data_IF_367502426407
#
_entry.id   IF_367502426407
#
_cell.length_a   1.000
_cell.length_b   1.000
_cell.length_c   1.000
_cell.angle_alpha   90.00
_cell.angle_beta   90.00
_cell.angle_gamma   90.00
#
_symmetry.space_group_name_H-M   'P 1'
#
loop_
_entity.id
_entity.type
_entity.pdbx_description
1 polymer ?
#
# COMPACT_ATOMS: atom_id res chain seq x y z
N UNK A 1 -51.60 -47.52 10.32
CA UNK A 1 -50.51 -47.66 11.12
C UNK A 1 -49.46 -47.06 10.77
N UNK A 2 -49.31 -47.14 9.91
CA UNK A 2 -47.88 -45.97 8.90
C UNK A 2 -48.62 -44.35 9.02
N UNK A 3 -49.04 -43.72 8.79
CA UNK A 3 -50.12 -42.72 9.01
C UNK A 3 -49.38 -42.00 10.62
N UNK A 4 -49.90 -43.00 11.43
CA UNK A 4 -49.68 -42.46 12.99
C UNK A 4 -48.20 -42.04 13.66
N UNK A 5 -47.53 -42.70 12.71
CA UNK A 5 -46.00 -42.86 13.69
C UNK A 5 -45.37 -41.51 12.13
N UNK A 6 -45.88 -41.11 11.38
CA UNK A 6 -45.10 -40.29 10.11
C UNK A 6 -45.68 -38.88 10.71
N UNK A 7 -46.51 -38.72 10.98
CA UNK A 7 -47.20 -37.22 11.37
C UNK A 7 -46.51 -36.72 12.46
N UNK A 8 -46.61 -37.27 13.65
CA UNK A 8 -45.83 -36.91 14.65
C UNK A 8 -44.05 -36.75 14.87
N UNK A 9 -43.56 -37.44 13.62
CA UNK A 9 -41.81 -37.53 13.18
C UNK A 9 -42.06 -36.35 12.27
N UNK A 10 -42.64 -36.12 11.78
CA UNK A 10 -42.63 -34.77 10.56
C UNK A 10 -42.49 -33.55 11.39
N UNK A 11 -43.75 -33.22 12.28
CA UNK A 11 -43.80 -32.33 13.23
C UNK A 11 -42.81 -32.27 14.27
N UNK A 12 -42.27 -33.39 14.67
CA UNK A 12 -40.94 -33.09 15.62
C UNK A 12 -39.80 -32.81 14.83
N UNK A 13 -39.36 -32.84 13.57
CA UNK A 13 -38.57 -32.43 12.89
C UNK A 13 -39.14 -30.96 12.37
N UNK A 14 -39.28 -30.50 12.11
CA UNK A 14 -39.99 -28.89 11.83
C UNK A 14 -40.10 -28.31 13.32
N UNK A 15 -40.30 -29.01 14.36
CA UNK A 15 -40.04 -28.47 15.65
C UNK A 15 -38.65 -28.21 15.97
N UNK A 16 -37.42 -29.05 15.54
CA UNK A 16 -36.12 -28.76 15.78
C UNK A 16 -35.57 -28.02 14.92
N UNK A 17 -35.93 -27.66 13.72
CA UNK A 17 -35.32 -27.33 12.54
C UNK A 17 -35.92 -25.19 12.84
N UNK A 18 -36.95 -25.50 13.49
CA UNK A 18 -37.68 -24.20 14.19
C UNK A 18 -36.48 -23.81 15.36
N UNK A 19 -36.46 -24.58 16.35
CA UNK A 19 -35.43 -24.23 17.34
C UNK A 19 -34.35 -24.43 17.25
N UNK A 20 -33.34 -24.72 16.06
CA UNK A 20 -32.36 -24.53 15.34
C UNK A 20 -32.25 -22.78 14.81
N UNK A 21 -32.83 -22.89 13.61
CA UNK A 21 -33.14 -21.79 13.08
C UNK A 21 -33.17 -20.46 13.93
N UNK A 22 -34.26 -20.62 15.66
CA UNK A 22 -34.64 -19.79 16.50
C UNK A 22 -33.01 -19.28 17.42
N UNK A 23 -32.56 -20.52 17.69
CA UNK A 23 -31.32 -20.69 18.21
C UNK A 23 -30.27 -19.43 17.40
N UNK A 24 -30.03 -20.15 15.87
CA UNK A 24 -29.43 -19.08 14.72
C UNK A 24 -29.47 -17.81 15.12
N UNK A 25 -31.14 -17.32 15.27
CA UNK A 25 -31.37 -15.88 15.34
C UNK A 25 -31.20 -15.16 16.47
N UNK A 26 -31.03 -15.70 17.02
CA UNK A 26 -31.27 -15.27 19.05
C UNK A 26 -29.79 -15.20 19.06
N UNK A 27 -28.46 -15.95 18.80
CA UNK A 27 -27.15 -15.39 17.86
C UNK A 27 -27.27 -14.66 17.02
N UNK A 28 -27.87 -13.41 17.35
CA UNK A 28 -27.37 -12.12 16.76
C UNK A 28 -26.42 -11.75 17.36
N UNK A 29 -25.24 -10.73 17.49
CA UNK A 29 -23.85 -10.43 17.89
C UNK A 29 -24.92 -9.93 18.54
N UNK A 30 -25.07 -9.85 19.93
CA UNK A 30 -24.80 -8.16 20.83
C UNK A 30 -24.31 -7.36 20.26
N UNK A 31 -24.59 -5.98 19.80
CA UNK A 31 -23.70 -4.86 19.74
C UNK A 31 -22.67 -4.88 20.75
N UNK A 32 -21.48 -5.19 21.17
CA UNK A 32 -20.09 -4.87 21.80
C UNK A 32 -19.72 -3.91 21.15
N UNK A 33 -19.52 -3.09 21.34
CA UNK A 33 -18.32 -1.61 21.00
C UNK A 33 -17.32 -2.80 21.14
N UNK A 34 -16.60 -3.42 20.11
CA UNK A 34 -15.27 -3.89 20.27
C UNK A 34 -14.33 -2.64 20.57
N UNK A 35 -13.74 -3.21 21.93
CA UNK A 35 -12.47 -2.60 21.99
C UNK A 35 -10.88 -2.64 20.83
N UNK A 36 -10.59 -2.14 20.15
CA UNK A 36 -9.74 -1.94 19.56
C UNK A 36 -8.80 -2.90 19.94
N UNK A 37 -8.62 -3.77 19.21
CA UNK A 37 -7.80 -5.01 19.24
C UNK A 37 -6.42 -4.39 19.30
N UNK A 38 -5.85 -4.91 20.51
CA UNK A 38 -4.39 -4.55 20.45
C UNK A 38 -3.07 -5.12 19.54
N UNK A 39 -3.10 -4.08 18.53
CA UNK A 39 -2.13 -4.23 17.90
C UNK A 39 -0.47 -4.30 18.27
N UNK A 40 -0.08 -5.66 18.48
CA UNK A 40 0.88 -5.94 19.49
C UNK A 40 2.30 -4.99 18.96
N UNK A 41 2.60 -3.57 18.93
CA UNK A 41 3.44 -2.54 18.77
C UNK A 41 3.83 -1.99 20.42
N UNK A 42 5.34 -2.15 20.30
CA UNK A 42 5.78 -1.89 21.63
C UNK A 42 5.27 -0.55 22.35
N UNK A 43 4.71 -0.55 23.40
CA UNK A 43 4.05 0.82 24.26
C UNK A 43 4.26 2.53 23.78
N UNK A 44 5.38 2.53 23.25
CA UNK A 44 5.99 3.74 22.96
C UNK A 44 4.94 4.25 21.29
N UNK A 45 5.01 3.53 20.80
CA UNK A 45 4.04 3.43 18.91
C UNK A 45 2.64 3.33 19.30
N UNK A 46 2.46 2.68 20.39
CA UNK A 46 0.94 2.70 20.48
C UNK A 46 0.45 4.43 20.53
N UNK A 47 0.69 4.78 21.13
CA UNK A 47 0.20 6.19 21.67
C UNK A 47 0.52 7.31 20.52
N UNK A 48 1.37 6.98 19.70
CA UNK A 48 1.60 7.76 18.94
C UNK A 48 0.56 7.20 17.47
N UNK A 49 0.22 6.16 17.40
CA UNK A 49 -0.90 6.10 16.20
C UNK A 49 -2.24 6.11 16.83
N UNK A 50 -2.87 5.95 18.16
CA UNK A 50 -3.69 6.61 18.77
C UNK A 50 -3.47 8.40 18.37
N UNK A 51 -2.68 9.19 18.37
CA UNK A 51 -2.65 10.56 18.12
C UNK A 51 -2.89 10.64 16.64
N UNK A 52 -2.98 9.64 15.47
CA UNK A 52 -2.97 9.59 13.85
C UNK A 52 -4.61 9.06 13.84
N UNK A 53 -5.28 8.84 14.86
CA UNK A 53 -6.64 8.68 14.37
C UNK A 53 -7.61 9.69 13.56
N UNK A 54 -8.70 9.38 13.04
CA UNK A 54 -9.17 10.34 12.18
C UNK A 54 -10.79 9.46 12.01
N UNK A 55 -11.45 10.30 12.90
CA UNK A 55 -12.82 10.00 12.79
C UNK A 55 -13.53 9.94 11.07
N UNK A 56 -13.79 8.88 10.70
CA UNK A 56 -15.09 8.26 9.62
C UNK A 56 -15.58 9.92 9.05
N UNK A 57 -16.17 10.37 9.63
CA UNK A 57 -17.22 11.83 9.53
C UNK A 57 -16.77 12.20 8.84
N UNK A 58 -15.42 12.76 9.48
CA UNK A 58 -14.20 13.85 9.01
C UNK A 58 -13.93 13.65 7.56
N UNK A 59 -13.25 12.42 7.51
CA UNK A 59 -12.98 11.62 6.28
C UNK A 59 -13.97 11.15 4.88
N UNK A 60 -15.34 11.23 5.45
CA UNK A 60 -16.21 11.49 4.49
C UNK A 60 -16.97 12.78 3.94
N UNK A 61 -16.71 13.77 4.98
CA UNK A 61 -17.03 14.80 4.77
C UNK A 61 -15.96 15.75 3.83
N UNK A 62 -14.72 15.15 4.18
CA UNK A 62 -13.42 15.60 2.87
C UNK A 62 -13.25 15.08 1.65
N UNK A 63 -13.77 13.79 2.10
CA UNK A 63 -14.60 13.18 0.57
C UNK A 63 -15.61 12.95 -0.75
N UNK A 64 -16.65 13.99 -0.16
CA UNK A 64 -17.65 13.75 -0.33
C UNK A 64 -18.17 12.38 -0.16
N UNK A 65 -18.36 12.26 0.77
CA UNK A 65 -18.33 10.85 1.31
C UNK A 65 -18.21 9.42 0.30
N UNK A 66 -16.70 9.34 -0.05
CA UNK A 66 -15.99 9.15 -1.27
C UNK A 66 -16.56 8.93 -2.49
N UNK A 67 -16.98 10.05 -3.24
CA UNK A 67 -17.70 10.59 -4.72
C UNK A 67 -16.67 9.88 -5.51
N UNK A 68 -17.09 9.57 -6.39
CA UNK A 68 -16.15 8.81 -7.81
C UNK A 68 -15.74 10.15 -8.64
N UNK A 69 -15.91 11.47 -8.38
CA UNK A 69 -15.32 12.55 -8.59
C UNK A 69 -14.31 13.30 -7.58
N UNK A 70 -14.13 12.90 -6.72
CA UNK A 70 -12.77 13.03 -6.12
C UNK A 70 -12.15 11.46 -6.07
N UNK A 71 -12.11 10.33 -6.77
CA UNK A 71 -11.36 9.11 -7.35
C UNK A 71 -9.72 9.82 -8.04
N UNK A 72 -9.06 9.26 -7.28
CA UNK A 72 -7.66 9.74 -7.87
C UNK A 72 -7.45 8.36 -8.80
N UNK A 73 -7.60 7.00 -8.16
CA UNK A 73 -7.21 6.01 -8.86
C UNK A 73 -7.59 4.59 -7.95
N UNK A 74 -7.71 3.77 -8.41
CA UNK A 74 -7.89 1.99 -7.88
C UNK A 74 -7.03 0.89 -8.40
N UNK A 75 -6.55 0.37 -7.50
CA UNK A 75 -6.16 -0.55 -7.89
C UNK A 75 -6.20 -1.86 -7.03
N UNK A 76 -5.22 -3.12 -6.97
CA UNK A 76 -5.40 -4.42 -5.69
C UNK A 76 -5.38 -3.84 -4.70
N UNK A 77 -5.06 -2.54 -4.03
CA UNK A 77 -4.92 -1.92 -2.71
C UNK A 77 -6.38 -1.33 -2.44
N UNK A 78 -6.81 -1.12 -3.20
CA UNK A 78 -8.35 -0.28 -3.09
C UNK A 78 -7.98 1.15 -3.73
N UNK A 79 -9.31 1.67 -3.60
CA UNK A 79 -9.39 3.21 -4.20
C UNK A 79 -8.85 4.14 -3.24
N UNK A 80 -8.33 5.42 -3.77
CA UNK A 80 -7.36 6.48 -3.18
C UNK A 80 -8.08 7.30 -4.04
N UNK A 81 -8.59 8.59 -2.86
CA UNK A 81 -10.00 9.44 -3.03
C UNK A 81 -9.28 10.77 -2.39
N UNK A 82 -9.21 11.93 -3.59
CA UNK A 82 -9.04 13.26 -2.98
C UNK A 82 -9.79 13.66 -2.07
N UNK A 83 -9.30 14.24 -0.43
CA UNK A 83 -10.04 15.21 -0.06
C UNK A 83 -9.55 16.62 0.46
N UNK A 84 -10.40 17.50 1.23
CA UNK A 84 -10.11 18.36 1.73
C UNK A 84 -10.46 18.56 3.28
N UNK A 85 -9.21 18.42 4.35
CA UNK A 85 -9.85 18.16 5.58
C UNK A 85 -10.69 20.02 6.35
N UNK A 86 -10.75 20.45 7.36
CA UNK A 86 -11.94 21.37 7.66
C UNK A 86 -11.00 22.36 7.90
N UNK A 87 -9.60 22.53 8.15
CA UNK A 87 -8.24 23.26 7.81
C UNK A 87 -7.92 23.97 6.79
N UNK A 88 -8.28 22.76 5.74
CA UNK A 88 -8.34 23.04 4.73
C UNK A 88 -7.23 22.41 4.19
N UNK A 89 -6.28 21.48 4.53
CA UNK A 89 -5.43 20.32 4.34
C UNK A 89 -5.76 19.77 3.57
N UNK A 90 -5.32 19.69 2.03
CA UNK A 90 -5.66 18.83 1.04
C UNK A 90 -4.81 17.34 1.79
N UNK A 91 -5.67 16.00 1.42
CA UNK A 91 -5.24 14.50 1.63
C UNK A 91 -5.80 13.71 0.69
N UNK A 92 -4.89 12.61 0.31
CA UNK A 92 -5.36 11.30 -0.21
C UNK A 92 -5.51 10.49 0.93
N UNK A 93 -6.71 9.50 0.50
CA UNK A 93 -7.47 8.84 1.07
C UNK A 93 -7.85 7.58 0.66
N UNK A 94 -6.67 6.76 0.77
CA UNK A 94 -6.42 5.39 0.12
C UNK A 94 -7.54 4.12 1.62
N UNK A 95 -8.73 4.27 0.87
CA UNK A 95 -9.65 3.12 1.23
C UNK A 95 -9.25 1.75 0.77
N UNK A 96 -8.56 0.83 2.02
CA UNK A 96 -8.13 -0.49 1.92
C UNK A 96 -9.80 -1.26 1.37
N UNK A 97 -9.29 -2.67 1.01
CA UNK A 97 -10.94 -3.29 0.47
C UNK A 97 -10.76 -3.82 1.35
N UNK A 98 -12.00 -4.40 1.65
CA UNK A 98 -12.79 -5.18 3.25
C UNK A 98 -12.68 -6.48 2.17
N UNK A 99 -12.02 -7.09 1.49
CA UNK A 99 -12.48 -8.56 1.02
C UNK A 99 -11.16 -9.14 0.87
N UNK A 100 -9.91 -8.32 1.16
CA UNK A 100 -8.72 -9.23 0.65
C UNK A 100 -7.92 -9.81 2.74
N UNK A 101 -7.33 -10.79 2.65
CA UNK A 101 -6.68 -10.68 3.86
C UNK A 101 -5.21 -9.90 3.62
N UNK A 102 -4.92 -9.77 2.27
CA UNK A 102 -3.73 -9.02 1.96
C UNK A 102 -3.27 -7.09 2.51
N UNK A 103 -4.98 -6.58 2.39
CA UNK A 103 -5.04 -5.55 3.21
C UNK A 103 -5.37 -5.60 4.71
N UNK A 104 -5.40 -6.29 5.35
CA UNK A 104 -5.00 -6.26 7.05
C UNK A 104 -3.68 -6.54 6.91
N UNK A 105 -2.71 -7.01 6.55
CA UNK A 105 -1.27 -7.30 6.42
C UNK A 105 -1.12 -5.70 5.70
N UNK A 106 -0.78 -5.25 4.75
CA UNK A 106 -0.94 -3.97 4.61
C UNK A 106 -1.18 -2.68 5.42
N UNK A 107 -1.98 -2.83 6.00
CA UNK A 107 -2.40 -1.91 7.22
C UNK A 107 -1.48 -1.99 8.26
N UNK A 108 -1.63 -3.35 8.52
CA UNK A 108 -0.46 -3.42 9.67
C UNK A 108 1.24 -3.23 9.40
N UNK A 109 1.11 -3.26 8.21
CA UNK A 109 2.75 -2.93 7.53
C UNK A 109 2.57 -1.07 7.73
N UNK A 110 2.13 -0.70 7.07
CA UNK A 110 1.67 0.62 7.02
C UNK A 110 1.87 1.58 8.40
N UNK A 111 0.96 0.75 9.30
CA UNK A 111 0.96 1.41 10.37
C UNK A 111 2.36 1.35 11.34
N UNK A 112 2.82 0.39 10.97
CA UNK A 112 3.93 0.03 11.83
C UNK A 112 5.31 1.06 11.27
N UNK A 113 5.33 1.41 10.10
CA UNK A 113 5.77 2.34 9.36
C UNK A 113 5.70 3.88 9.76
N UNK A 114 4.21 4.28 9.89
CA UNK A 114 3.71 5.50 9.83
C UNK A 114 4.86 6.98 11.12
N UNK A 115 5.15 5.92 12.16
CA UNK A 115 5.66 6.73 13.24
C UNK A 115 6.90 6.72 12.79
N UNK A 116 7.72 6.03 11.91
CA UNK A 116 9.23 5.65 12.06
C UNK A 116 9.95 6.49 11.04
N UNK A 117 9.10 6.84 9.67
CA UNK A 117 9.42 7.25 8.66
C UNK A 117 8.89 8.60 8.39
N UNK A 118 10.14 9.57 8.15
CA UNK A 118 9.65 11.00 8.12
C UNK A 118 11.22 11.49 7.27
N UNK A 119 10.81 11.78 6.02
CA UNK A 119 11.57 11.81 4.92
C UNK A 119 10.93 12.63 4.03
N UNK A 120 11.50 13.98 3.29
CA UNK A 120 11.30 14.63 2.17
C UNK A 120 11.16 13.79 0.80
N UNK A 121 11.42 13.26 0.28
CA UNK A 121 11.39 11.70 -0.53
C UNK A 121 10.43 10.95 -0.50
N UNK A 122 9.88 11.04 1.22
CA UNK A 122 8.45 9.80 1.38
C UNK A 122 7.31 10.25 1.24
N UNK A 123 6.33 10.04 0.39
CA UNK A 123 4.76 10.24 1.15
C UNK A 123 4.83 10.15 2.56
N UNK A 124 4.06 11.19 3.18
CA UNK A 124 3.72 11.16 4.49
C UNK A 124 2.27 10.60 4.34
N UNK A 125 2.33 9.86 5.66
CA UNK A 125 1.26 9.43 6.33
C UNK A 125 0.47 10.52 7.61
N UNK A 126 -0.16 10.88 7.32
CA UNK A 126 -1.01 12.08 7.91
C UNK A 126 -2.22 11.16 9.16
N UNK A 127 -2.48 10.65 9.08
CA UNK A 127 -3.48 9.77 9.79
C UNK A 127 -4.39 8.23 9.19
N UNK A 128 -4.99 7.63 10.30
CA UNK A 128 -5.69 6.67 9.91
C UNK A 128 -6.92 6.50 10.57
N UNK A 129 -8.08 6.00 10.12
CA UNK A 129 -9.02 5.32 10.17
C UNK A 129 -9.62 3.77 10.26
N UNK A 130 -10.14 3.36 11.60
CA UNK A 130 -10.44 2.22 11.95
C UNK A 130 -12.03 1.65 11.91
N UNK A 131 -12.78 3.01 12.05
CA UNK A 131 -14.12 2.91 12.63
C UNK A 131 -15.05 2.19 11.51
N UNK A 132 -16.06 1.28 11.90
CA UNK A 132 -17.28 1.27 10.81
C UNK A 132 -16.98 -0.11 9.81
N UNK A 133 -15.48 -0.66 10.47
CA UNK A 133 -15.05 -1.29 9.42
C UNK A 133 -14.92 -1.06 8.32
N UNK A 134 -14.56 0.32 7.75
CA UNK A 134 -13.25 0.60 7.30
C UNK A 134 -11.55 0.73 7.77
N UNK A 135 -10.99 0.42 6.84
CA UNK A 135 -9.63 0.77 6.87
C UNK A 135 -9.42 1.74 5.82
N UNK A 136 -8.54 2.59 6.46
CA UNK A 136 -8.61 4.29 5.81
C UNK A 136 -7.38 4.84 6.23
N UNK A 137 -5.97 5.16 5.27
CA UNK A 137 -4.79 5.40 5.68
C UNK A 137 -5.00 6.53 5.31
N UNK A 138 -4.80 7.67 5.42
CA UNK A 138 -5.11 8.99 5.10
C UNK A 138 -3.63 9.48 5.02
N UNK A 139 -2.92 10.13 3.30
CA UNK A 139 -1.95 10.76 3.08
C UNK A 139 -1.93 12.28 2.87
N UNK A 140 -0.44 12.79 2.41
CA UNK A 140 -0.56 14.70 2.40
C UNK A 140 -1.01 14.26 0.54
N UNK A 141 -1.75 14.98 0.13
CA UNK A 141 -2.05 15.39 -1.05
C UNK A 141 -0.83 15.29 -2.06
N UNK A 142 -0.53 14.57 -2.92
CA UNK A 142 0.65 15.32 -3.92
C UNK A 142 0.53 15.37 -5.29
N UNK A 143 0.24 16.62 -5.91
CA UNK A 143 -0.32 17.06 -7.14
C UNK A 143 0.17 16.86 -8.70
N UNK A 144 1.19 16.41 -8.79
CA UNK A 144 1.33 16.17 -10.10
C UNK A 144 1.25 14.53 -10.47
N UNK A 145 0.82 13.81 -9.55
CA UNK A 145 0.06 12.35 -9.25
C UNK A 145 1.42 11.51 -9.50
N UNK A 146 1.64 10.40 -10.26
CA UNK A 146 2.70 9.66 -10.29
C UNK A 146 3.53 9.64 -11.45
N UNK A 147 4.93 9.08 -11.14
CA UNK A 147 6.20 9.64 -12.21
C UNK A 147 5.80 8.48 -13.14
N UNK A 148 4.94 7.54 -13.56
CA UNK A 148 4.60 7.00 -14.54
C UNK A 148 3.45 7.44 -15.42
N UNK A 149 2.52 8.10 -14.96
CA UNK A 149 1.51 8.89 -15.54
C UNK A 149 1.92 10.01 -16.40
N UNK A 150 3.50 10.51 -16.05
CA UNK A 150 4.02 11.73 -16.42
C UNK A 150 5.15 11.36 -17.57
N UNK A 151 5.89 10.40 -17.13
CA UNK A 151 7.46 10.16 -17.84
C UNK A 151 6.93 9.35 -19.26
N UNK A 152 5.38 8.24 -19.44
CA UNK A 152 5.10 7.62 -20.19
C UNK A 152 4.00 8.62 -21.31
N UNK A 153 4.11 9.42 -20.74
CA UNK A 153 3.07 10.32 -21.75
C UNK A 153 3.57 11.12 -22.57
N UNK A 154 3.10 11.14 -23.71
CA UNK A 154 3.67 11.57 -24.92
C UNK A 154 4.12 13.15 -24.57
N UNK A 155 2.70 14.07 -24.28
CA UNK A 155 3.24 15.64 -23.88
C UNK A 155 3.74 16.06 -22.72
N UNK A 156 3.76 15.06 -21.53
CA UNK A 156 4.31 15.75 -20.23
C UNK A 156 5.54 14.99 -19.85
N UNK A 157 5.90 13.58 -21.12
CA UNK A 157 7.34 13.44 -20.47
C UNK A 157 8.22 14.18 -21.47
N UNK A 158 8.27 15.26 -22.54
CA UNK A 158 8.55 16.11 -23.25
C UNK A 158 8.87 17.58 -21.96
N UNK A 159 8.30 17.48 -21.00
CA UNK A 159 8.25 18.40 -20.10
C UNK A 159 9.37 17.89 -18.88
N UNK A 160 9.80 16.91 -19.25
CA UNK A 160 10.75 16.28 -18.20
C UNK A 160 11.66 16.06 -18.79
N UNK A 161 12.73 17.50 -18.77
CA UNK A 161 14.01 17.96 -18.93
C UNK A 161 15.53 16.86 -18.38
N UNK A 162 16.64 16.87 -18.70
CA UNK A 162 17.40 16.12 -18.43
C UNK A 162 17.66 16.25 -16.79
N UNK A 163 18.15 18.12 -16.61
CA UNK A 163 17.81 18.28 -14.93
C UNK A 163 16.77 17.68 -14.17
N UNK A 164 15.20 17.85 -14.92
CA UNK A 164 14.60 17.07 -14.26
C UNK A 164 14.27 15.95 -13.59
N UNK A 165 14.85 15.02 -14.48
CA UNK A 165 15.13 13.70 -14.89
C UNK A 165 16.17 12.95 -13.68
N UNK A 166 17.62 13.78 -13.75
CA UNK A 166 18.00 14.15 -12.60
C UNK A 166 18.07 14.12 -11.10
N UNK A 167 17.26 14.77 -11.13
CA UNK A 167 16.78 15.31 -9.63
C UNK A 167 15.87 14.21 -9.67
N UNK A 168 14.88 14.37 -10.31
CA UNK A 168 13.89 12.68 -9.80
C UNK A 168 15.00 11.44 -8.99
N UNK A 169 15.79 11.22 -10.01
CA UNK A 169 16.67 9.92 -9.61
C UNK A 169 17.42 10.03 -8.44
N UNK A 170 17.98 11.37 -8.62
CA UNK A 170 18.65 11.35 -7.02
C UNK A 170 17.38 11.08 -5.54
N UNK A 171 16.63 12.42 -5.95
CA UNK A 171 15.36 12.23 -4.97
C UNK A 171 15.02 10.69 -4.08
N UNK A 172 14.51 9.78 -5.65
CA UNK A 172 14.79 8.51 -5.16
C UNK A 172 15.54 7.80 -4.56
N UNK A 173 17.09 7.97 -5.21
CA UNK A 173 18.01 7.15 -4.37
C UNK A 173 18.11 8.61 -2.72
N UNK A 174 17.75 9.07 -2.52
CA UNK A 174 17.72 9.69 -1.32
C UNK A 174 16.62 9.02 -0.36
N UNK A 175 15.62 8.99 -0.78
CA UNK A 175 14.13 8.53 -0.15
C UNK A 175 15.05 6.96 -0.19
N UNK A 176 15.43 6.10 -1.22
CA UNK A 176 15.69 4.76 -0.51
C UNK A 176 16.62 4.69 0.16
N UNK A 177 18.17 5.35 0.27
CA UNK A 177 19.07 5.47 1.27
C UNK A 177 18.48 5.66 2.70
N UNK A 178 17.66 6.86 2.80
CA UNK A 178 16.75 6.90 4.07
C UNK A 178 16.42 5.27 4.30
N UNK A 179 15.18 4.72 3.96
CA UNK A 179 15.08 3.62 3.97
C UNK A 179 15.68 2.47 4.18
N UNK A 180 16.81 2.29 4.08
CA UNK A 180 17.52 1.38 3.82
C UNK A 180 18.82 1.56 5.10
N UNK A 181 18.86 2.87 5.29
CA UNK A 181 20.43 3.09 5.99
C UNK A 181 20.01 4.14 7.39
N UNK A 182 19.64 5.09 7.52
CA UNK A 182 19.17 6.36 7.93
C UNK A 182 18.10 6.37 8.97
N UNK A 183 17.72 5.35 8.31
CA UNK A 183 15.98 5.41 9.48
C UNK A 183 16.28 4.65 10.52
N UNK A 184 15.32 4.57 11.69
CA UNK A 184 15.24 4.08 13.21
C UNK A 184 15.09 2.49 12.58
N UNK A 185 14.97 2.28 11.61
CA UNK A 185 14.55 0.64 11.42
C UNK A 185 15.03 0.95 9.74
N UNK A 186 16.03 -0.20 9.63
CA UNK A 186 15.70 -0.59 8.10
C UNK A 186 15.02 -1.04 7.56
N UNK A 187 13.70 -0.52 6.10
CA UNK A 187 13.03 -0.81 5.45
C UNK A 187 13.31 -1.45 4.19
N UNK A 188 12.79 -2.82 3.97
CA UNK A 188 12.77 -3.03 2.41
C UNK A 188 11.05 -2.81 1.72
N UNK A 189 10.98 -1.87 0.74
CA UNK A 189 9.95 -1.71 0.02
C UNK A 189 9.58 -2.92 -0.64
N UNK A 190 10.23 -4.09 -1.81
CA UNK A 190 9.69 -4.63 -2.35
C UNK A 190 8.48 -4.32 -3.22
N UNK A 191 8.15 -3.10 -3.55
CA UNK A 191 7.49 -2.96 -4.87
C UNK A 191 7.57 -1.34 -4.91
N UNK A 192 9.13 -1.63 -5.44
CA UNK A 192 9.51 0.29 -5.84
C UNK A 192 9.33 0.01 -7.60
N UNK A 193 8.51 0.93 -8.30
CA UNK A 193 8.24 1.36 -9.75
C UNK A 193 8.19 2.49 -9.85
N UNK A 194 7.80 2.73 -11.23
CA UNK A 194 7.26 4.64 -11.46
C UNK A 194 5.91 4.59 -10.93
N UNK A 195 4.65 4.13 -10.71
CA UNK A 195 3.72 4.52 -10.41
C UNK A 195 3.44 4.19 -9.05
N UNK A 196 4.60 3.65 -7.56
CA UNK A 196 4.64 4.18 -6.69
C UNK A 196 5.70 5.61 -6.38
N UNK A 197 6.29 6.27 -7.19
CA UNK A 197 6.90 7.49 -7.09
C UNK A 197 5.88 8.86 -7.13
N UNK A 198 5.51 9.62 -6.74
CA UNK A 198 4.62 10.91 -6.61
C UNK A 198 5.40 12.00 -6.95
N UNK A 199 5.45 13.12 -7.39
CA UNK A 199 5.42 14.36 -8.28
C UNK A 199 4.56 15.50 -7.38
N UNK A 200 5.31 16.09 -6.33
CA UNK A 200 4.94 17.25 -5.88
C UNK A 200 5.27 18.70 -6.79
N UNK A 201 4.52 19.28 -6.51
CA UNK A 201 4.38 21.08 -6.76
C UNK A 201 5.51 21.26 -8.19
N UNK A 202 6.89 21.26 -6.50
CA UNK A 202 8.21 21.38 -8.07
C UNK A 202 8.82 20.30 -8.47
N UNK A 203 7.78 19.17 -8.60
CA UNK A 203 8.74 18.29 -9.45
C UNK A 203 9.37 16.76 -8.96
N UNK A 204 9.12 17.55 -7.45
CA UNK A 204 9.99 16.36 -6.56
C UNK A 204 9.51 15.16 -6.25
N UNK A 205 10.67 13.97 -6.01
CA UNK A 205 9.69 12.94 -6.15
C UNK A 205 9.66 12.46 -5.04
N UNK A 206 8.64 11.61 -4.33
CA UNK A 206 7.98 11.28 -2.96
C UNK A 206 8.01 9.85 -3.22
N UNK A 207 8.53 8.99 -2.63
CA UNK A 207 8.04 7.09 -2.41
C UNK A 207 7.21 6.87 -2.01
N UNK A 208 6.03 5.94 -2.29
CA UNK A 208 4.86 5.89 -1.55
C UNK A 208 4.51 4.82 -2.14
N UNK A 209 2.98 3.69 -1.25
CA UNK A 209 3.01 2.79 -0.83
C UNK A 209 3.91 1.75 -0.70
N UNK A 210 3.64 1.30 0.64
CA UNK A 210 4.54 0.63 2.00
C UNK A 210 3.74 -0.78 2.52
N UNK A 211 2.28 -0.80 1.67
CA UNK A 211 1.79 -2.10 1.77
C UNK A 211 2.54 -3.04 1.68
N UNK A 212 3.40 -3.22 0.84
CA UNK A 212 4.55 -4.42 0.70
C UNK A 212 5.84 -4.51 1.34
N UNK A 213 6.15 -3.58 2.07
CA UNK A 213 7.56 -3.14 2.56
C UNK A 213 7.55 -4.18 3.90
N UNK A 214 9.07 -4.50 4.50
CA UNK A 214 9.43 -5.04 5.81
C UNK A 214 10.40 -4.54 6.37
N UNK A 215 9.71 -4.72 8.11
CA UNK A 215 11.21 -4.13 8.07
C UNK A 215 11.90 -5.37 8.69
N UNK A 216 13.48 -4.66 8.44
CA UNK A 216 14.91 -5.53 8.99
C UNK A 216 14.50 -5.33 10.66
N UNK A 217 15.25 -6.57 11.02
CA UNK A 217 15.52 -6.28 12.66
C UNK A 217 17.56 -5.83 12.64
N UNK A 218 17.71 -5.30 14.00
CA UNK A 218 19.34 -5.58 13.64
C UNK A 218 20.18 -6.40 13.53
N UNK A 219 21.04 -6.16 12.82
CA UNK A 219 22.40 -7.17 12.26
C UNK A 219 21.15 -8.49 10.58
N UNK A 220 19.87 -7.90 10.34
CA UNK A 220 18.91 -8.71 9.61
C UNK A 220 19.62 -7.95 8.30
N UNK A 221 20.43 -8.61 7.10
CA UNK A 221 20.44 -8.21 5.92
C UNK A 221 19.45 -8.84 4.57
N UNK A 222 19.00 -10.17 4.98
CA UNK A 222 17.53 -10.61 4.44
C UNK A 222 16.78 -11.24 5.07
N UNK A 223 15.86 -11.39 3.90
CA UNK A 223 14.79 -12.19 4.20
C UNK A 223 14.17 -13.14 3.42
N UNK A 224 13.17 -14.52 3.57
CA UNK A 224 12.90 -15.04 2.79
C UNK A 224 11.31 -15.37 3.07
N UNK A 225 10.31 -15.26 1.95
CA UNK A 225 9.22 -15.50 1.71
C UNK A 225 8.70 -16.82 0.64
N UNK A 226 7.26 -17.31 1.15
CA UNK A 226 7.14 -18.18 0.03
C UNK A 226 6.12 -17.51 -0.83
N UNK A 227 6.08 -16.16 -0.07
CA UNK A 227 4.76 -15.51 -0.75
C UNK A 227 5.43 -14.38 -1.86
N UNK A 228 5.77 -14.69 -2.70
CA UNK A 228 6.50 -13.65 -3.98
C UNK A 228 5.75 -12.90 -4.67
N UNK A 229 5.68 -11.49 -4.22
CA UNK A 229 4.55 -10.22 -4.51
C UNK A 229 5.32 -8.80 -4.65
N UNK A 230 4.96 -8.12 -5.53
CA UNK A 230 5.12 -7.09 -6.48
C UNK A 230 4.68 -6.99 -8.05
N UNK A 231 5.40 -6.17 -8.48
CA UNK A 231 5.49 -5.52 -9.85
C UNK A 231 6.49 -6.47 -10.61
N UNK A 232 6.01 -7.42 -11.49
CA UNK A 232 6.62 -7.93 -12.62
C UNK A 232 7.53 -6.93 -13.62
N UNK A 233 8.79 -7.17 -13.56
CA UNK A 233 9.81 -6.23 -14.60
C UNK A 233 10.40 -5.45 -12.96
N UNK A 234 9.89 -5.49 -12.18
CA UNK A 234 10.85 -4.86 -11.28
C UNK A 234 11.77 -5.57 -10.13
N UNK A 235 10.84 -7.15 -10.35
CA UNK A 235 11.29 -7.72 -8.85
C UNK A 235 12.66 -8.31 -9.54
N UNK A 236 13.73 -8.32 -8.55
CA UNK A 236 14.70 -9.04 -8.28
C UNK A 236 14.82 -10.59 -8.44
N UNK A 237 15.71 -11.03 -9.74
CA UNK A 237 15.69 -12.42 -9.96
C UNK A 237 15.69 -13.06 -8.79
N UNK A 238 16.65 -13.37 -7.81
CA UNK A 238 16.78 -13.67 -6.66
C UNK A 238 15.56 -13.66 -5.78
N UNK A 239 14.40 -12.26 -5.91
CA UNK A 239 13.37 -12.82 -4.94
C UNK A 239 12.44 -13.59 -6.37
N UNK A 240 12.28 -13.40 -7.20
CA UNK A 240 11.19 -14.42 -7.96
C UNK A 240 11.41 -15.71 -7.97
N UNK A 241 12.73 -16.38 -7.84
CA UNK A 241 13.05 -17.74 -8.01
C UNK A 241 13.17 -18.32 -6.50
N UNK A 242 13.97 -17.84 -5.48
CA UNK A 242 13.36 -18.01 -4.55
C UNK A 242 13.18 -17.62 -2.94
N UNK A 243 12.32 -16.18 -3.90
CA UNK A 243 11.75 -15.36 -2.40
C UNK A 243 12.93 -14.54 -1.58
N UNK A 244 14.28 -14.64 -1.83
CA UNK A 244 15.00 -14.11 -1.19
C UNK A 244 14.85 -12.01 -1.13
N UNK A 245 14.12 -11.88 -0.35
CA UNK A 245 14.22 -9.82 -0.57
C UNK A 245 14.92 -9.48 0.39
N UNK A 246 15.85 -8.53 -0.17
CA UNK A 246 17.01 -7.55 0.90
C UNK A 246 16.98 -6.45 -0.09
N UNK A 247 17.17 -4.88 0.92
CA UNK A 247 18.00 -3.81 0.42
C UNK A 247 18.69 -3.58 -1.25
N UNK A 248 19.03 -4.61 -1.22
CA UNK A 248 19.69 -5.29 -3.02
C UNK A 248 18.53 -5.39 -3.86
N UNK A 249 17.24 -6.44 -3.37
CA UNK A 249 16.03 -6.24 -3.94
C UNK A 249 15.47 -4.71 -4.19
N UNK A 250 15.53 -3.88 -3.75
CA UNK A 250 14.81 -2.60 -3.90
C UNK A 250 16.13 -2.19 -4.87
N UNK A 251 17.08 -2.20 -4.67
CA UNK A 251 18.27 -1.20 -5.49
C UNK A 251 17.80 -1.99 -6.48
N UNK A 252 17.90 -3.22 -7.38
CA UNK A 252 17.56 -3.69 -8.55
C UNK A 252 16.26 -2.88 -9.05
N UNK A 253 15.07 -3.19 -8.22
CA UNK A 253 14.16 -2.42 -9.32
C UNK A 253 13.96 -0.54 -8.68
N UNK A 254 14.93 0.02 -8.16
CA UNK A 254 15.44 1.54 -8.61
C UNK A 254 16.21 1.24 -9.96
N UNK A 255 17.43 0.40 -10.01
CA UNK A 255 18.18 0.32 -11.34
C UNK A 255 17.13 0.36 -12.56
N UNK A 256 16.18 -0.76 -12.52
CA UNK A 256 14.75 -0.42 -13.69
C UNK A 256 14.53 0.71 -13.82
N UNK A 257 13.68 0.84 -12.89
CA UNK A 257 13.08 2.28 -13.34
C UNK A 257 13.96 3.39 -13.16
N UNK A 258 15.33 3.59 -12.74
CA UNK A 258 16.21 4.45 -13.65
C UNK A 258 16.59 4.14 -15.12
N UNK A 259 16.53 3.40 -15.24
CA UNK A 259 16.46 3.20 -17.03
C UNK A 259 15.28 3.71 -17.47
N UNK A 260 13.81 3.36 -17.15
CA UNK A 260 12.91 4.04 -17.43
C UNK A 260 13.16 5.43 -17.93
N UNK A 261 13.15 6.01 -16.43
CA UNK A 261 13.29 7.86 -16.31
C UNK A 261 14.64 8.20 -17.60
N UNK A 262 15.72 7.52 -17.62
CA UNK A 262 16.62 8.07 -18.42
C UNK A 262 15.86 7.85 -20.08
N UNK A 263 15.28 6.61 -20.34
CA UNK A 263 15.18 6.11 -21.86
C UNK A 263 14.10 6.56 -22.30
N UNK A 264 12.48 7.23 -20.82
CA UNK A 264 11.36 7.31 -21.17
C UNK A 264 10.24 6.38 -21.87
N UNK A 265 10.81 5.21 -21.72
CA UNK A 265 10.14 4.04 -22.15
C UNK A 265 9.72 3.50 -20.67
N UNK A 266 8.67 2.10 -20.62
CA UNK A 266 8.48 1.80 -20.44
C UNK A 266 9.42 0.32 -20.16
N UNK A 267 9.78 -0.62 -18.98
CA UNK A 267 10.09 -2.13 -19.35
C UNK A 267 9.36 -3.10 -19.66
N UNK A 268 8.04 -3.05 -19.76
CA UNK A 268 7.06 -3.75 -20.27
C UNK A 268 7.36 -3.62 -22.09
N UNK A 269 7.92 -2.64 -22.49
CA UNK A 269 8.16 -2.73 -23.56
C UNK A 269 8.51 -3.46 -24.47
N UNK A 270 8.03 -4.70 -24.53
CA UNK A 270 8.91 -5.67 -25.09
C UNK A 270 9.86 -6.13 -26.72
N UNK A 271 9.77 -4.72 -27.35
CA UNK A 271 10.42 -4.77 -28.62
C UNK A 271 12.34 -4.48 -28.22
N UNK A 272 13.04 -4.61 -27.50
CA UNK A 272 14.03 -4.63 -27.20
C UNK A 272 14.40 -4.93 -25.54
N UNK A 273 14.05 -6.14 -25.01
CA UNK A 273 14.52 -6.18 -23.62
C UNK A 273 15.60 -7.16 -23.62
N UNK A 274 15.92 -6.90 -24.13
CA UNK A 274 18.07 -7.87 -24.05
C UNK A 274 18.68 -6.56 -24.02
N UNK A 275 18.17 -5.27 -24.90
CA UNK A 275 19.20 -4.01 -24.31
C UNK A 275 19.30 -3.60 -23.43
N UNK A 276 17.57 -3.82 -22.24
CA UNK A 276 17.65 -2.73 -20.94
C UNK A 276 18.25 -3.63 -20.15
N UNK A 277 18.40 -5.14 -19.72
CA UNK A 277 18.78 -5.80 -19.04
C UNK A 277 20.52 -5.99 -19.22
N UNK A 278 20.94 -5.64 -20.50
CA UNK A 278 22.31 -5.40 -21.23
C UNK A 278 23.04 -3.91 -20.62
N UNK A 279 22.18 -3.07 -20.16
CA UNK A 279 22.40 -2.05 -19.49
C UNK A 279 22.09 -2.04 -17.85
N UNK A 280 21.02 -2.73 -17.62
CA UNK A 280 21.06 -2.96 -15.87
C UNK A 280 22.35 -3.38 -15.86
N UNK A 281 22.94 -4.75 -16.04
CA UNK A 281 24.20 -5.14 -16.17
C UNK A 281 25.20 -4.22 -16.24
N UNK A 282 25.42 -3.45 -17.20
CA UNK A 282 26.24 -2.29 -17.42
C UNK A 282 26.66 -1.51 -16.45
N UNK A 283 25.59 -0.94 -15.71
CA UNK A 283 25.36 -0.13 -14.43
C UNK A 283 25.79 -0.86 -13.48
N UNK A 284 25.49 -1.82 -13.07
CA UNK A 284 25.74 -2.56 -12.26
C UNK A 284 26.74 -3.22 -11.64
N UNK A 285 27.62 -3.25 -12.64
CA UNK A 285 29.07 -4.10 -12.33
C UNK A 285 30.20 -3.03 -12.76
N UNK A 286 29.90 -1.68 -12.61
CA UNK A 286 31.11 -0.42 -12.47
C UNK A 286 31.17 0.12 -11.36
#
# INVERSE_FOLDING_TARGET
MVLIVVLPTLAAANLLAGLFIWRRRRRSPARAKQPYSSYSTAGKDTESVDSMLMDISTLRAATGDFAESNKLGEGGFGAVYKGTLPDGEEIAVKRLSKSSTQGVEELKNELALVVKLKHKNLVRLVGVCLEQQERLLVYEFIPNRSLDQILFDTEKGEQLDWGKRQRIIRGIARGLQYLHEDSQLKVVHRDLKASNVLLDADMNPKISDFGLARLFGRGQTQGVTDRVIGTYGYMAPEYLMRGNYSVKSDVFSFGVMALEIVTGRKNSDTLQSEDLLTMVCIILLR
#
